data_IF_843002680671
#
_entry.id   IF_843002680671
#
_cell.length_a   1.000
_cell.length_b   1.000
_cell.length_c   1.000
_cell.angle_alpha   90.00
_cell.angle_beta   90.00
_cell.angle_gamma   90.00
#
_symmetry.space_group_name_H-M   'P 1'
#
loop_
_entity.id
_entity.type
_entity.pdbx_description
1 polymer ?
#
# COMPACT_ATOMS: atom_id res chain seq x y z
N UNK A 1 3.45 22.10 -22.29
CA UNK A 1 3.65 22.19 -21.02
C UNK A 1 3.82 20.74 -20.45
N UNK A 2 4.39 20.04 -20.04
CA UNK A 2 4.65 18.72 -19.92
C UNK A 2 4.26 18.46 -18.25
N UNK A 3 2.92 17.56 -18.16
CA UNK A 3 1.86 17.10 -17.18
C UNK A 3 2.94 16.66 -16.20
N UNK A 4 2.14 16.79 -15.07
CA UNK A 4 3.01 16.36 -13.78
C UNK A 4 3.20 15.21 -13.41
N UNK A 5 2.51 14.11 -14.60
CA UNK A 5 2.63 12.60 -14.56
C UNK A 5 4.04 12.65 -15.61
N UNK A 6 4.27 13.35 -16.29
CA UNK A 6 4.93 13.13 -17.92
C UNK A 6 6.50 13.72 -16.67
N UNK A 7 6.58 14.68 -15.81
CA UNK A 7 7.62 14.91 -14.82
C UNK A 7 8.35 13.88 -14.18
N UNK A 8 7.02 13.15 -13.57
CA UNK A 8 7.18 12.27 -12.59
C UNK A 8 7.94 11.02 -13.31
N UNK A 9 8.02 10.61 -14.40
CA UNK A 9 8.49 9.74 -15.57
C UNK A 9 9.66 10.31 -15.96
N UNK A 10 9.96 11.18 -16.43
CA UNK A 10 11.22 11.92 -16.64
C UNK A 10 12.26 12.11 -15.01
N UNK A 11 11.83 12.55 -14.03
CA UNK A 11 12.56 12.39 -13.44
C UNK A 11 13.22 10.89 -12.82
N UNK A 12 12.19 9.85 -12.89
CA UNK A 12 12.53 8.98 -12.73
C UNK A 12 13.73 7.60 -13.50
N UNK A 13 13.12 8.25 -14.89
CA UNK A 13 14.31 8.09 -15.84
C UNK A 13 15.78 8.67 -15.30
N UNK A 14 15.67 9.94 -14.95
CA UNK A 14 16.88 10.73 -14.97
C UNK A 14 17.51 9.85 -13.86
N UNK A 15 17.03 9.63 -12.24
CA UNK A 15 17.33 8.98 -11.06
C UNK A 15 17.75 7.55 -11.35
N UNK A 16 17.55 6.97 -12.24
CA UNK A 16 17.39 5.28 -12.19
C UNK A 16 17.86 4.71 -14.23
N UNK A 17 18.07 5.90 -15.01
CA UNK A 17 18.01 5.52 -16.50
C UNK A 17 19.51 4.64 -16.18
N UNK A 18 20.04 3.88 -16.99
CA UNK A 18 21.08 3.11 -17.34
C UNK A 18 21.48 2.27 -15.58
N UNK A 19 20.68 1.44 -14.79
CA UNK A 19 21.19 1.47 -13.98
C UNK A 19 20.58 -0.11 -13.86
N UNK A 20 20.89 -1.56 -13.61
CA UNK A 20 20.81 -2.64 -13.93
C UNK A 20 19.90 -2.91 -12.29
N UNK A 21 18.89 -3.71 -12.32
CA UNK A 21 18.16 -4.20 -11.26
C UNK A 21 17.71 -5.19 -11.34
N UNK A 22 17.96 -6.69 -10.29
CA UNK A 22 17.43 -7.17 -10.09
C UNK A 22 15.93 -8.00 -9.80
N UNK A 23 15.09 -6.83 -10.93
CA UNK A 23 13.84 -7.41 -11.17
C UNK A 23 13.53 -8.92 -11.00
N UNK A 24 12.70 -9.53 -10.09
CA UNK A 24 12.29 -10.64 -10.02
C UNK A 24 10.77 -10.45 -10.83
N UNK A 25 9.85 -9.86 -10.35
CA UNK A 25 8.62 -9.51 -10.81
C UNK A 25 8.06 -8.50 -10.84
N UNK A 26 6.87 -8.02 -11.52
CA UNK A 26 6.49 -6.52 -11.10
C UNK A 26 4.31 -7.17 -11.30
N UNK A 27 3.92 -6.41 -10.47
CA UNK A 27 2.85 -6.56 -10.12
C UNK A 27 2.28 -8.44 -9.81
N UNK A 28 3.52 -8.45 -8.80
CA UNK A 28 3.25 -9.81 -8.50
C UNK A 28 2.12 -10.43 -7.61
N UNK A 29 1.28 -11.14 -8.06
CA UNK A 29 0.38 -11.72 -7.49
C UNK A 29 0.54 -12.78 -5.81
N UNK A 30 0.37 -12.42 -5.02
CA UNK A 30 0.59 -13.09 -3.78
C UNK A 30 -1.00 -13.69 -3.29
N UNK A 31 -0.64 -14.70 -2.61
CA UNK A 31 -2.06 -15.78 -1.86
C UNK A 31 -1.55 -15.89 -0.72
N UNK A 32 -1.62 -15.96 0.39
CA UNK A 32 -1.14 -16.52 1.53
C UNK A 32 -2.16 -16.93 2.66
N UNK A 33 -2.64 -17.72 3.57
CA UNK A 33 -3.11 -18.13 4.45
C UNK A 33 -3.09 -17.32 5.72
N UNK A 34 -3.37 -16.54 6.47
CA UNK A 34 -3.79 -16.14 7.90
C UNK A 34 -4.63 -16.30 8.55
N UNK A 35 -4.64 -17.46 10.11
CA UNK A 35 -5.69 -18.07 10.28
C UNK A 35 -6.76 -18.91 9.50
N UNK A 36 -8.10 -18.20 9.26
CA UNK A 36 -9.42 -19.38 8.73
C UNK A 36 -9.30 -18.39 6.97
N UNK A 37 -8.35 -17.40 6.62
CA UNK A 37 -8.51 -15.94 6.00
C UNK A 37 -7.23 -16.10 5.00
N UNK A 38 -7.70 -16.11 3.59
CA UNK A 38 -6.70 -16.06 2.86
C UNK A 38 -6.59 -14.43 2.12
N UNK A 39 -5.25 -14.56 1.46
CA UNK A 39 -5.34 -12.60 1.86
C UNK A 39 -4.93 -12.79 0.36
N UNK A 40 -5.20 -12.27 -0.74
CA UNK A 40 -4.52 -11.82 -1.89
C UNK A 40 -4.88 -10.56 -2.32
N UNK A 41 -3.88 -10.75 -3.02
CA UNK A 41 -2.99 -8.73 -3.63
C UNK A 41 -1.87 -9.18 -4.46
N UNK A 42 -1.83 -7.94 -5.13
CA UNK A 42 -0.14 -7.79 -5.69
C UNK A 42 0.68 -6.88 -5.56
N UNK A 43 1.72 -6.65 -5.65
CA UNK A 43 3.24 -6.36 -5.09
C UNK A 43 3.49 -5.31 -6.55
N UNK A 44 3.83 -4.27 -6.59
CA UNK A 44 4.07 -3.42 -7.67
C UNK A 44 5.55 -3.70 -8.34
N UNK A 45 6.48 -4.43 -7.29
CA UNK A 45 7.49 -4.91 -7.82
C UNK A 45 8.18 -5.49 -6.76
N UNK A 46 8.91 -6.31 -7.17
CA UNK A 46 9.92 -7.47 -6.14
C UNK A 46 11.19 -7.39 -7.10
N UNK A 47 12.15 -6.73 -5.84
CA UNK A 47 13.14 -7.46 -6.92
C UNK A 47 14.11 -8.73 -5.94
N UNK A 48 15.14 -9.68 -6.09
CA UNK A 48 15.56 -10.89 -5.59
C UNK A 48 16.93 -10.82 -5.51
N UNK A 49 17.63 -10.73 -4.18
CA UNK A 49 19.43 -11.11 -4.07
C UNK A 49 19.94 -11.59 -3.76
N UNK A 50 20.72 -12.09 -3.23
CA UNK A 50 21.56 -13.47 -3.09
C UNK A 50 20.90 -13.66 -1.59
N UNK A 51 20.86 -12.52 -0.48
CA UNK A 51 20.67 -12.83 0.75
C UNK A 51 19.09 -12.16 0.86
N UNK A 52 18.42 -11.43 0.35
CA UNK A 52 17.36 -10.14 0.43
C UNK A 52 16.28 -10.44 -1.02
N UNK A 53 15.36 -10.25 -0.29
CA UNK A 53 14.17 -9.73 -1.21
C UNK A 53 13.83 -8.29 -0.65
N UNK A 54 13.80 -7.38 -1.80
CA UNK A 54 12.88 -6.07 -1.61
C UNK A 54 11.71 -5.80 -2.55
N UNK A 55 10.32 -5.73 -1.35
CA UNK A 55 9.48 -5.03 -1.89
C UNK A 55 9.11 -3.86 -2.31
N UNK A 56 8.77 -3.33 -3.40
CA UNK A 56 8.69 -2.18 -3.45
C UNK A 56 7.10 -1.77 -3.98
N UNK A 57 6.93 -0.61 -3.17
CA UNK A 57 5.26 -0.33 -3.50
C UNK A 57 6.08 1.57 -3.80
N UNK A 58 5.02 1.91 -4.77
CA UNK A 58 5.10 3.08 -5.60
C UNK A 58 4.10 3.93 -5.30
N UNK A 59 4.58 5.26 -4.04
CA UNK A 59 4.11 6.43 -4.26
C UNK A 59 3.60 7.74 -5.18
N UNK A 60 2.94 7.77 -5.70
CA UNK A 60 2.38 9.13 -6.73
C UNK A 60 2.00 10.17 -5.47
N UNK A 61 1.31 9.79 -4.38
CA UNK A 61 0.81 10.82 -3.41
C UNK A 61 1.91 11.90 -3.18
N UNK A 62 1.26 12.81 -2.15
CA UNK A 62 2.40 14.49 -1.87
C UNK A 62 2.15 13.80 -0.65
N UNK A 63 1.65 12.94 -0.03
CA UNK A 63 1.91 12.66 1.66
C UNK A 63 2.39 11.50 1.67
N UNK A 64 3.55 11.57 2.54
CA UNK A 64 4.73 10.85 2.89
C UNK A 64 4.69 10.19 4.26
N UNK A 65 4.82 8.91 4.71
CA UNK A 65 4.89 8.36 5.82
C UNK A 65 6.16 8.57 6.48
N UNK A 66 6.36 8.85 7.72
CA UNK A 66 7.45 9.08 8.59
C UNK A 66 7.93 7.41 8.68
N UNK A 67 9.52 8.20 8.37
CA UNK A 67 10.68 6.77 8.86
C UNK A 67 9.90 5.84 9.79
N UNK A 68 10.03 6.21 10.97
CA UNK A 68 9.54 5.91 11.79
C UNK A 68 8.14 4.68 12.38
N UNK A 69 7.03 5.33 11.13
CA UNK A 69 6.03 4.29 10.74
C UNK A 69 6.37 3.45 9.81
N UNK A 70 7.42 3.64 9.19
CA UNK A 70 7.31 2.49 7.77
C UNK A 70 6.71 1.17 8.46
N UNK A 71 7.84 0.69 9.69
CA UNK A 71 7.77 -0.90 9.94
C UNK A 71 6.16 -1.44 10.96
N UNK A 72 5.69 -0.28 11.06
CA UNK A 72 4.21 -0.38 11.23
C UNK A 72 3.45 0.03 10.06
N UNK A 73 3.71 0.04 8.98
CA UNK A 73 2.84 0.29 7.74
C UNK A 73 2.22 -0.35 7.66
N UNK A 74 0.61 -1.05 7.64
CA UNK A 74 -0.09 -2.26 7.34
C UNK A 74 0.65 -2.94 5.67
N UNK A 75 0.38 -2.24 4.84
CA UNK A 75 0.78 -2.64 3.63
C UNK A 75 2.26 -3.57 3.45
N UNK A 76 2.78 -2.37 3.86
CA UNK A 76 4.27 -3.25 3.46
C UNK A 76 4.26 -4.27 4.60
N UNK A 77 3.78 -4.25 5.90
CA UNK A 77 3.28 -5.37 6.62
C UNK A 77 2.67 -7.10 5.82
N UNK A 78 2.08 -6.43 5.14
CA UNK A 78 0.83 -7.79 4.47
C UNK A 78 1.94 -8.41 3.31
N UNK A 79 2.64 -7.15 2.36
CA UNK A 79 3.60 -7.29 1.42
C UNK A 79 4.92 -8.51 2.06
N UNK A 80 5.16 -7.77 2.91
CA UNK A 80 6.72 -8.89 3.73
C UNK A 80 6.34 -10.19 4.40
N UNK A 81 4.80 -9.86 4.65
CA UNK A 81 4.07 -11.98 4.66
C UNK A 81 4.40 -12.53 3.79
N UNK A 82 4.11 -12.12 2.51
CA UNK A 82 3.52 -12.86 1.58
C UNK A 82 5.11 -13.19 1.12
N UNK A 83 5.85 -11.91 1.24
CA UNK A 83 7.09 -12.83 0.33
C UNK A 83 8.12 -13.39 1.93
N UNK A 84 7.75 -13.40 2.76
CA UNK A 84 8.52 -13.93 3.88
C UNK A 84 7.77 -15.76 3.53
N UNK A 85 6.66 -16.26 2.62
CA UNK A 85 6.40 -17.13 2.42
C UNK A 85 6.46 -17.41 1.38
N UNK A 86 6.99 -16.72 0.47
CA UNK A 86 7.40 -16.90 -1.13
C UNK A 86 8.54 -17.67 -1.01
N UNK A 87 9.36 -16.67 -0.04
CA UNK A 87 11.03 -16.64 0.04
C UNK A 87 11.54 -16.76 1.05
N UNK A 88 11.54 -18.29 2.00
CA UNK A 88 11.08 -18.31 3.60
C UNK A 88 12.92 -18.53 3.77
N UNK A 89 14.08 -18.23 3.35
CA UNK A 89 15.48 -18.63 3.77
C UNK A 89 16.17 -16.91 3.69
N UNK A 90 15.43 -15.85 2.60
CA UNK A 90 15.32 -14.69 2.48
C UNK A 90 15.16 -13.62 3.55
N UNK A 91 16.15 -12.61 4.10
CA UNK A 91 15.54 -11.59 4.42
C UNK A 91 14.46 -10.52 3.37
N UNK A 92 13.84 -10.14 4.56
CA UNK A 92 12.45 -9.08 3.86
C UNK A 92 12.97 -7.54 4.18
N UNK A 93 13.13 -6.88 3.18
CA UNK A 93 12.81 -5.73 2.90
C UNK A 93 11.69 -4.86 2.24
N UNK A 94 10.92 -4.25 2.59
CA UNK A 94 10.12 -3.61 2.06
C UNK A 94 10.28 -1.81 2.16
N UNK A 95 9.95 -1.38 0.95
CA UNK A 95 10.37 0.06 0.55
C UNK A 95 9.12 0.99 -0.25
N UNK A 96 8.82 1.82 0.68
CA UNK A 96 8.00 2.93 -0.31
C UNK A 96 8.59 4.08 -0.84
N UNK A 97 8.44 3.67 -2.54
CA UNK A 97 9.14 4.94 -3.37
C UNK A 97 8.22 6.18 -3.72
N UNK A 98 8.67 7.00 -3.48
CA UNK A 98 7.97 8.30 -3.40
C UNK A 98 8.10 8.81 -5.04
N UNK A 99 7.53 8.64 -6.04
CA UNK A 99 8.14 8.95 -6.99
C UNK A 99 7.98 10.59 -7.38
N UNK A 100 7.54 11.29 -6.66
CA UNK A 100 7.27 13.01 -6.75
C UNK A 100 8.77 13.82 -6.08
N UNK A 101 9.13 13.30 -4.94
CA UNK A 101 10.15 13.13 -4.57
C UNK A 101 11.52 12.83 -4.72
N UNK A 102 11.66 11.74 -5.18
CA UNK A 102 12.36 10.81 -5.12
C UNK A 102 12.92 10.16 -3.66
N UNK A 103 12.28 10.00 -2.56
CA UNK A 103 12.94 9.78 -1.33
C UNK A 103 12.28 8.59 -1.33
N UNK A 104 12.85 7.51 -0.71
CA UNK A 104 12.96 6.16 -0.55
C UNK A 104 13.24 5.82 1.06
N UNK A 105 11.85 5.21 1.61
CA UNK A 105 11.31 4.83 2.81
C UNK A 105 11.73 3.22 3.12
N UNK A 106 12.55 2.84 3.93
CA UNK A 106 12.46 0.97 3.91
C UNK A 106 12.83 0.72 5.29
N UNK A 107 12.11 -0.67 5.50
CA UNK A 107 11.95 -1.06 6.47
C UNK A 107 12.72 -2.54 6.35
N UNK A 108 13.42 -3.43 6.96
CA UNK A 108 13.88 -4.57 6.97
C UNK A 108 13.06 -5.53 8.48
N UNK A 109 11.96 -5.97 8.13
CA UNK A 109 11.53 -6.77 8.80
C UNK A 109 11.67 -8.09 9.47
N UNK A 110 12.20 -7.87 10.66
CA UNK A 110 12.35 -9.09 11.51
C UNK A 110 11.43 -10.17 11.68
N UNK A 111 11.90 -11.43 12.19
CA UNK A 111 10.45 -12.25 12.31
C UNK A 111 9.47 -11.51 13.57
N UNK A 112 9.56 -11.05 14.58
CA UNK A 112 9.33 -10.47 15.57
C UNK A 112 8.49 -9.33 14.94
N UNK A 113 8.78 -8.76 13.88
CA UNK A 113 7.68 -7.40 13.04
C UNK A 113 6.77 -8.08 12.11
N UNK A 114 6.88 -9.35 11.56
CA UNK A 114 5.93 -10.26 10.78
C UNK A 114 4.97 -10.37 12.12
N UNK A 115 5.70 -11.17 13.11
CA UNK A 115 4.08 -11.49 14.04
C UNK A 115 3.56 -10.19 14.53
N UNK A 116 4.22 -9.28 14.81
CA UNK A 116 3.21 -8.16 15.19
C UNK A 116 2.46 -7.36 14.65
N UNK A 117 2.71 -7.88 13.25
CA UNK A 117 1.52 -8.00 11.42
C UNK A 117 0.52 -8.42 12.04
N UNK A 118 0.53 -9.89 12.06
CA UNK A 118 -0.54 -11.22 11.76
C UNK A 118 -1.55 -10.42 12.93
N UNK A 119 -1.51 -10.58 13.71
CA UNK A 119 -2.74 -10.15 15.46
C UNK A 119 -3.35 -8.86 14.92
N UNK A 120 -3.07 -7.71 14.48
CA UNK A 120 -3.79 -6.64 14.27
C UNK A 120 -4.59 -6.94 12.59
N UNK A 121 -3.64 -7.54 11.89
CA UNK A 121 -4.21 -7.81 10.63
C UNK A 121 -5.58 -8.83 11.04
N UNK A 122 -5.80 -9.62 11.51
CA UNK A 122 -6.68 -10.72 12.11
C UNK A 122 -7.75 -10.20 12.82
N UNK A 123 -7.59 -8.85 13.65
CA UNK A 123 -8.16 -8.42 14.21
C UNK A 123 -9.04 -7.24 13.35
N UNK A 124 -8.47 -6.28 12.43
CA UNK A 124 -8.83 -5.87 11.22
C UNK A 124 -9.85 -6.31 10.33
N UNK A 125 -9.40 -7.80 9.92
CA UNK A 125 -10.51 -8.40 9.24
C UNK A 125 -11.73 -9.13 10.12
N UNK A 126 -11.45 -9.63 11.32
CA UNK A 126 -12.60 -9.83 12.28
C UNK A 126 -13.56 -8.86 12.34
N UNK A 127 -13.37 -7.79 12.35
CA UNK A 127 -13.77 -6.27 13.07
C UNK A 127 -14.76 -5.87 11.81
N UNK A 128 -14.46 -5.96 10.57
CA UNK A 128 -14.82 -5.82 8.93
C UNK A 128 -16.02 -6.64 8.64
N UNK A 129 -15.79 -8.23 9.04
CA UNK A 129 -17.18 -9.17 9.09
C UNK A 129 -17.94 -9.04 9.77
N UNK A 130 -17.97 -8.40 11.07
CA UNK A 130 -18.61 -8.33 12.02
C UNK A 130 -19.42 -7.76 12.12
N UNK A 131 -18.99 -6.40 10.66
CA UNK A 131 -20.03 -5.14 10.92
C UNK A 131 -20.97 -5.06 9.61
N UNK A 132 -22.66 -4.81 10.64
CA UNK A 132 -23.45 -4.97 9.77
C UNK A 132 -24.16 -3.67 9.58
N UNK A 133 -23.59 -2.55 10.58
CA UNK A 133 -24.22 -1.39 10.06
C UNK A 133 -23.92 -0.30 9.25
N UNK A 134 -22.47 -0.66 8.25
CA UNK A 134 -22.08 0.08 7.62
C UNK A 134 -22.01 1.23 7.18
N UNK A 135 -22.02 2.34 7.93
CA UNK A 135 -22.41 3.61 8.50
C UNK A 135 -21.33 4.67 7.44
N UNK A 136 -22.09 5.63 6.91
CA UNK A 136 -21.26 6.63 6.47
C UNK A 136 -20.06 7.16 6.97
N UNK A 137 -19.21 7.48 6.93
CA UNK A 137 -17.90 8.25 7.17
C UNK A 137 -18.33 9.44 7.32
N UNK A 138 -17.83 9.22 9.22
CA UNK A 138 -18.09 11.21 9.81
C UNK A 138 -17.26 12.19 8.80
N UNK A 139 -16.11 11.86 8.37
CA UNK A 139 -15.84 13.20 7.60
C UNK A 139 -16.56 13.18 6.36
N UNK A 140 -16.97 14.19 6.43
CA UNK A 140 -18.15 14.76 4.90
C UNK A 140 -16.39 15.22 3.75
N UNK A 141 -15.85 15.46 4.21
CA UNK A 141 -14.60 16.02 2.65
C UNK A 141 -14.30 14.86 2.04
N UNK A 142 -14.63 13.33 2.85
CA UNK A 142 -14.48 12.19 1.37
C UNK A 142 -15.04 11.97 0.81
N UNK A 143 -16.47 12.66 0.70
CA UNK A 143 -17.91 12.41 -0.02
C UNK A 143 -17.60 13.41 -1.34
N UNK A 144 -16.98 14.18 -1.07
CA UNK A 144 -16.34 14.80 -2.55
C UNK A 144 -15.29 13.96 -3.31
N UNK A 145 -14.97 12.86 -3.18
CA UNK A 145 -13.84 12.23 -3.94
C UNK A 145 -14.69 10.53 -4.01
N UNK A 146 -16.04 10.16 -3.40
CA UNK A 146 -16.59 9.07 -3.36
C UNK A 146 -17.65 8.94 -4.31
N UNK A 147 -17.55 8.32 -5.28
CA UNK A 147 -18.30 7.57 -6.04
C UNK A 147 -19.95 7.51 -5.58
N UNK A 148 -20.33 6.46 -4.64
CA UNK A 148 -20.95 6.37 -4.25
C UNK A 148 -22.03 7.65 -3.65
N UNK A 149 -21.42 8.54 -3.14
CA UNK A 149 -22.12 9.94 -2.83
C UNK A 149 -22.22 10.68 -4.21
N UNK A 150 -21.57 10.91 -4.74
CA UNK A 150 -21.80 11.71 -6.20
C UNK A 150 -23.28 10.98 -7.59
N UNK A 151 -22.95 9.55 -7.09
CA UNK A 151 -24.27 8.94 -8.07
C UNK A 151 -25.29 8.73 -7.08
N UNK A 152 -25.45 9.29 -6.03
CA UNK A 152 -26.64 8.70 -5.20
C UNK A 152 -26.71 7.97 -4.20
N UNK A 153 -25.93 6.85 -4.93
CA UNK A 153 -26.19 5.80 -3.85
C UNK A 153 -25.97 5.59 -2.61
N UNK A 154 -25.22 6.37 -2.17
CA UNK A 154 -24.84 7.16 -0.81
C UNK A 154 -25.77 8.24 -0.46
N UNK A 155 -27.45 8.32 -0.19
CA UNK A 155 -27.85 9.17 0.59
C UNK A 155 -27.43 10.23 1.55
N UNK A 156 -26.85 10.02 2.30
CA UNK A 156 -26.24 10.73 3.26
C UNK A 156 -24.96 11.30 2.52
N UNK A 157 -24.04 11.12 1.93
CA UNK A 157 -23.14 11.55 0.99
C UNK A 157 -23.49 12.53 0.06
N UNK A 158 -24.97 12.07 -0.89
CA UNK A 158 -25.51 12.96 -1.96
C UNK A 158 -25.75 14.26 -1.06
N UNK A 159 -26.76 14.71 0.25
CA UNK A 159 -26.78 15.13 0.74
C UNK A 159 -25.91 16.27 1.40
N UNK A 160 -25.05 15.89 1.75
CA UNK A 160 -23.38 16.61 2.33
C UNK A 160 -22.79 17.15 0.79
N UNK A 161 -22.66 16.56 -0.39
CA UNK A 161 -22.01 17.47 -1.49
C UNK A 161 -22.84 18.30 -1.69
N UNK A 162 -24.59 18.35 -1.49
CA UNK A 162 -25.50 19.30 -1.81
C UNK A 162 -25.66 20.79 -1.05
N UNK A 163 -24.58 20.11 0.56
CA UNK A 163 -24.78 21.66 1.74
C UNK A 163 -23.13 21.96 0.86
N UNK A 164 -22.17 21.56 0.83
CA UNK A 164 -20.63 21.69 0.57
C UNK A 164 -20.83 22.25 -1.06
N UNK A 165 -21.57 22.26 -2.20
CA UNK A 165 -21.44 23.07 -3.44
C UNK A 165 -22.45 24.31 -3.51
N UNK A 166 -23.53 24.50 -2.37
CA UNK A 166 -24.07 25.88 -2.21
C UNK A 166 -23.73 26.88 -1.58
#
# INVERSE_FOLDING_TARGET
MISAGDQIIVDLYDTYGGRTFDVYDKEMEFNFVIGNYSIIGFIDRVDVYDDCVEIIDYKTGKREVAQKDVATNLQLGIYALAAATAFPNKKIKASLHYLRSGRIKSHEFSKADLENVKSPLVTRINNILKDSNFSPTKNERVCSFCDHAKSGACATGAARLKRMFK
#
